data_IF_896917419656
#
_entry.id   IF_896917419656
#
_cell.length_a   1.000
_cell.length_b   1.000
_cell.length_c   1.000
_cell.angle_alpha   90.00
_cell.angle_beta   90.00
_cell.angle_gamma   90.00
#
_symmetry.space_group_name_H-M   'P 1'
#
loop_
_entity.id
_entity.type
_entity.pdbx_description
1 polymer ?
#
# COMPACT_ATOMS: atom_id res chain seq x y z
N UNK A 1 42.04 -29.58 -41.45
CA UNK A 1 40.66 -28.78 -41.15
C UNK A 1 40.11 -29.28 -39.49
N UNK A 2 39.67 -28.53 -39.01
CA UNK A 2 38.74 -28.27 -37.81
C UNK A 2 38.83 -27.40 -36.99
N UNK A 3 38.34 -26.08 -36.89
CA UNK A 3 38.61 -25.47 -35.36
C UNK A 3 37.17 -25.95 -34.68
N UNK A 4 37.27 -26.68 -33.71
CA UNK A 4 36.04 -26.84 -32.52
C UNK A 4 36.38 -25.72 -31.40
N UNK A 5 34.60 -25.01 -32.14
CA UNK A 5 34.53 -23.92 -31.00
C UNK A 5 33.66 -24.56 -30.14
N UNK A 6 33.83 -24.34 -29.16
CA UNK A 6 33.62 -24.45 -27.35
C UNK A 6 32.48 -23.05 -27.04
N UNK A 7 30.90 -23.63 -27.26
CA UNK A 7 30.39 -22.56 -27.55
C UNK A 7 29.82 -22.80 -25.91
N UNK A 8 30.13 -22.07 -25.45
CA UNK A 8 29.61 -22.03 -23.46
C UNK A 8 28.11 -21.57 -23.50
N UNK A 9 27.11 -22.18 -23.31
CA UNK A 9 25.76 -21.93 -23.12
C UNK A 9 25.78 -21.90 -21.40
N UNK A 10 25.79 -20.43 -21.43
CA UNK A 10 25.55 -19.48 -20.37
C UNK A 10 23.46 -20.13 -19.98
N UNK A 11 23.49 -20.84 -19.19
CA UNK A 11 21.98 -21.59 -18.66
C UNK A 11 21.43 -20.49 -17.63
N UNK A 12 20.58 -19.51 -18.27
CA UNK A 12 20.31 -18.54 -17.61
C UNK A 12 19.03 -19.52 -17.02
N UNK A 13 19.21 -19.71 -15.25
CA UNK A 13 18.37 -19.96 -14.04
C UNK A 13 17.27 -18.82 -14.05
N UNK A 14 15.95 -19.64 -14.04
CA UNK A 14 15.11 -18.68 -14.18
C UNK A 14 14.78 -18.10 -12.99
N UNK A 15 15.29 -16.34 -12.83
CA UNK A 15 14.41 -15.71 -11.55
C UNK A 15 13.74 -16.19 -10.88
N UNK A 16 12.92 -16.86 -9.89
CA UNK A 16 12.38 -16.93 -8.83
C UNK A 16 11.86 -15.48 -8.85
N UNK A 17 10.55 -15.58 -9.16
CA UNK A 17 9.52 -14.08 -9.35
C UNK A 17 9.98 -13.94 -7.03
N UNK A 18 10.42 -12.42 -7.07
CA UNK A 18 10.42 -12.21 -5.99
C UNK A 18 8.98 -11.94 -4.94
N UNK A 19 8.56 -13.18 -3.91
CA UNK A 19 7.92 -12.89 -3.35
C UNK A 19 7.74 -11.30 -2.25
N UNK A 20 6.90 -10.75 -2.15
CA UNK A 20 6.49 -9.69 -1.21
C UNK A 20 7.57 -9.65 -0.09
N UNK A 21 8.81 -8.69 0.21
CA UNK A 21 9.68 -8.67 0.92
C UNK A 21 9.02 -7.84 2.18
N UNK A 22 8.99 -8.83 3.25
CA UNK A 22 8.56 -8.19 4.54
C UNK A 22 9.89 -8.45 5.51
N UNK A 23 10.28 -7.00 5.68
CA UNK A 23 10.77 -7.01 7.31
C UNK A 23 10.80 -6.13 8.39
N UNK A 24 11.43 -5.83 9.58
CA UNK A 24 11.53 -4.98 10.66
C UNK A 24 12.27 -4.46 10.07
N UNK A 25 11.86 -3.15 10.92
CA UNK A 25 13.12 -2.24 10.52
C UNK A 25 13.12 -0.91 11.82
N UNK A 26 13.85 -0.48 11.66
CA UNK A 26 14.13 0.97 12.75
C UNK A 26 14.22 1.88 12.81
N UNK A 27 14.15 3.57 13.10
CA UNK A 27 14.60 4.41 12.94
C UNK A 27 14.39 5.65 14.17
N UNK A 28 15.10 6.33 14.05
CA UNK A 28 14.96 7.10 15.29
C UNK A 28 14.63 6.29 16.44
N UNK A 29 14.65 5.18 17.01
CA UNK A 29 14.29 4.62 17.95
C UNK A 29 12.57 4.33 17.80
N UNK A 30 12.53 4.35 16.62
CA UNK A 30 10.81 4.29 16.09
C UNK A 30 11.18 2.38 15.57
N UNK A 31 10.18 1.94 15.90
CA UNK A 31 10.56 0.49 15.15
C UNK A 31 8.84 0.20 14.18
N UNK A 32 9.47 -0.26 13.08
CA UNK A 32 8.24 -0.85 11.46
C UNK A 32 8.41 -2.02 11.31
N UNK A 33 7.48 -2.10 10.50
CA UNK A 33 7.32 -3.16 9.56
C UNK A 33 7.30 -2.89 7.93
N UNK A 34 8.37 -3.26 7.48
CA UNK A 34 8.82 -2.59 5.90
C UNK A 34 8.52 -4.02 5.19
N UNK A 35 7.19 -3.57 4.15
CA UNK A 35 6.97 -4.60 3.13
C UNK A 35 7.23 -3.98 1.66
N UNK A 36 8.10 -4.72 1.03
CA UNK A 36 8.24 -4.02 -0.24
C UNK A 36 8.04 -4.33 -1.71
N UNK A 37 7.19 -4.31 -2.46
CA UNK A 37 6.47 -4.83 -3.46
C UNK A 37 6.98 -4.13 -4.98
N UNK A 38 7.06 -4.97 -5.46
CA UNK A 38 7.83 -4.93 -6.86
C UNK A 38 6.34 -4.95 -7.91
N UNK A 39 5.79 -3.77 -8.55
CA UNK A 39 4.44 -3.52 -8.72
C UNK A 39 4.60 -4.13 -10.61
N UNK A 40 5.68 -4.72 -10.95
CA UNK A 40 5.92 -4.72 -12.21
C UNK A 40 5.77 -6.90 -12.23
N UNK A 41 5.82 -7.12 -10.98
CA UNK A 41 6.01 -8.55 -11.12
C UNK A 41 4.62 -9.22 -10.27
N UNK A 42 4.51 -8.19 -9.09
CA UNK A 42 3.57 -8.74 -7.83
C UNK A 42 2.22 -8.32 -8.64
N UNK A 43 1.11 -9.23 -8.38
CA UNK A 43 -0.32 -8.95 -8.21
C UNK A 43 -0.53 -8.33 -7.15
N UNK A 44 -0.65 -6.68 -7.20
CA UNK A 44 -1.04 -6.08 -6.22
C UNK A 44 -1.76 -5.60 -6.26
N UNK A 45 -3.22 -5.42 -5.64
CA UNK A 45 -4.49 -4.67 -5.90
C UNK A 45 -5.31 -4.99 -4.72
N UNK A 46 -6.45 -4.06 -4.85
CA UNK A 46 -7.34 -3.56 -3.65
C UNK A 46 -8.48 -4.89 -3.53
N UNK A 47 -8.79 -4.82 -1.95
CA UNK A 47 -10.03 -5.22 -2.00
C UNK A 47 -11.18 -4.67 -0.74
N UNK A 48 -12.59 -4.91 -1.20
CA UNK A 48 -13.64 -4.15 -0.30
C UNK A 48 -14.14 -5.67 -0.14
N UNK A 49 -15.06 -5.73 -1.60
CA UNK A 49 -16.25 -6.77 -1.63
C UNK A 49 -15.94 -7.98 -2.18
N UNK A 50 -16.93 -9.12 -1.65
CA UNK A 50 -16.76 -10.64 -2.23
C UNK A 50 -17.37 -10.49 -3.34
N UNK A 51 -17.57 -11.42 -4.13
CA UNK A 51 -18.30 -11.34 -5.53
C UNK A 51 -19.81 -10.88 -5.29
N UNK A 52 -20.34 -11.58 -4.22
CA UNK A 52 -22.14 -11.45 -3.54
C UNK A 52 -21.82 -10.11 -3.43
N UNK A 53 -21.20 -8.83 -3.38
CA UNK A 53 -21.43 -7.55 -2.21
C UNK A 53 -21.18 -7.48 -0.85
N UNK A 54 -20.70 -8.60 -0.17
CA UNK A 54 -20.63 -8.38 0.92
C UNK A 54 -19.20 -8.33 1.60
N UNK A 55 -18.97 -7.42 2.10
CA UNK A 55 -17.84 -6.78 3.07
C UNK A 55 -16.65 -8.01 2.90
N UNK A 56 -15.71 -8.14 2.64
CA UNK A 56 -14.63 -8.87 3.09
C UNK A 56 -14.00 -8.97 4.18
N UNK A 57 -13.51 -7.83 4.31
CA UNK A 57 -13.24 -6.83 6.15
C UNK A 57 -11.87 -7.57 6.83
N UNK A 58 -11.65 -9.20 6.22
CA UNK A 58 -10.79 -9.95 7.22
C UNK A 58 -10.02 -10.64 6.39
N UNK A 59 -8.92 -10.70 6.63
CA UNK A 59 -7.52 -11.34 5.65
C UNK A 59 -7.91 -12.91 5.09
N UNK A 60 -8.79 -13.18 6.34
CA UNK A 60 -8.80 -14.87 5.90
C UNK A 60 -10.38 -14.67 5.25
N UNK A 61 -11.00 -13.84 4.89
CA UNK A 61 -12.35 -13.72 4.10
C UNK A 61 -11.94 -13.53 2.54
N UNK A 62 -10.83 -12.85 2.88
CA UNK A 62 -9.84 -12.56 1.33
C UNK A 62 -9.05 -13.81 0.87
N UNK A 63 -8.10 -14.37 1.77
CA UNK A 63 -8.07 -15.75 1.39
C UNK A 63 -8.82 -16.58 0.78
N UNK A 64 -9.93 -16.86 1.41
CA UNK A 64 -11.00 -17.80 1.31
C UNK A 64 -11.95 -17.32 -0.41
N UNK A 65 -12.04 -16.07 -0.69
CA UNK A 65 -12.43 -15.73 -2.56
C UNK A 65 -11.04 -15.83 -3.08
N UNK A 66 -9.75 -15.75 -3.15
CA UNK A 66 -8.77 -16.10 -3.87
C UNK A 66 -9.61 -17.77 -4.35
N UNK A 67 -8.92 -17.89 -5.62
CA UNK A 67 -8.90 -19.27 -6.31
C UNK A 67 -8.23 -20.34 -5.92
N UNK A 68 -8.35 -21.69 -6.20
CA UNK A 68 -7.00 -22.54 -5.67
C UNK A 68 -5.98 -22.54 -6.21
N UNK A 69 -5.29 -22.33 -5.46
CA UNK A 69 -3.52 -22.30 -5.07
C UNK A 69 -2.89 -20.82 -5.80
N UNK A 70 -4.01 -20.04 -5.40
CA UNK A 70 -3.69 -18.64 -5.27
C UNK A 70 -4.05 -18.12 -3.26
N UNK A 71 -2.63 -17.35 -3.11
CA UNK A 71 -2.51 -17.12 -1.74
C UNK A 71 -2.52 -15.69 -1.43
N UNK A 72 -2.73 -15.02 -0.19
CA UNK A 72 -2.17 -13.58 -0.05
C UNK A 72 -1.19 -13.56 0.59
N UNK A 73 -0.17 -12.94 0.17
CA UNK A 73 1.22 -12.50 0.53
C UNK A 73 1.22 -11.87 1.37
N UNK A 74 0.54 -10.72 1.24
CA UNK A 74 0.31 -9.82 2.00
C UNK A 74 -0.40 -8.66 1.94
N UNK A 75 -1.25 -8.56 3.14
CA UNK A 75 -2.31 -7.28 2.97
C UNK A 75 -1.84 -6.30 3.83
N UNK A 76 -2.57 -5.11 4.05
CA UNK A 76 -3.21 -3.86 4.90
C UNK A 76 -4.34 -3.33 4.62
N UNK A 77 -4.91 -2.63 5.64
CA UNK A 77 -5.52 -2.07 5.58
C UNK A 77 -5.33 -0.89 4.81
N UNK A 78 -6.00 -0.26 3.90
CA UNK A 78 -5.68 0.87 2.53
C UNK A 78 -6.21 2.45 3.19
N UNK A 79 -7.16 2.81 2.39
CA UNK A 79 -7.84 4.25 2.73
C UNK A 79 -8.97 4.27 3.75
N UNK A 80 -9.52 4.91 4.24
CA UNK A 80 -10.55 5.67 5.14
C UNK A 80 -11.75 5.07 4.68
N UNK A 81 -12.18 4.84 5.66
CA UNK A 81 -13.88 4.45 5.51
C UNK A 81 -15.06 4.41 6.52
N UNK A 82 -16.17 4.44 6.06
CA UNK A 82 -17.35 4.64 7.19
C UNK A 82 -17.82 3.37 7.67
N UNK A 83 -18.05 3.55 9.04
CA UNK A 83 -18.89 2.48 9.90
C UNK A 83 -19.46 1.12 9.14
N UNK A 84 -19.88 1.53 8.49
CA UNK A 84 -20.71 0.60 7.60
C UNK A 84 -19.34 -0.29 6.36
N UNK A 85 -18.39 0.16 5.80
CA UNK A 85 -16.75 -0.23 5.48
C UNK A 85 -16.56 0.38 4.21
N UNK A 86 -17.82 1.26 3.71
CA UNK A 86 -17.70 1.78 2.52
C UNK A 86 -16.71 3.39 2.20
N UNK A 87 -15.67 3.04 1.53
CA UNK A 87 -14.28 4.11 1.41
C UNK A 87 -15.27 5.33 2.07
N UNK A 88 -14.49 6.47 1.98
CA UNK A 88 -14.35 7.63 2.47
C UNK A 88 -14.51 8.26 1.15
N UNK A 89 -13.46 8.05 0.67
CA UNK A 89 -13.06 9.13 -0.85
C UNK A 89 -12.78 7.95 -1.93
N UNK A 90 -12.43 9.00 -3.06
CA UNK A 90 -12.17 7.94 -4.14
C UNK A 90 -11.82 6.60 -4.20
N UNK A 91 -12.18 5.04 -4.70
CA UNK A 91 -12.09 3.76 -4.49
C UNK A 91 -12.44 3.33 -6.03
N UNK A 92 -11.84 2.48 -6.46
CA UNK A 92 -11.87 1.65 -8.07
C UNK A 92 -11.18 0.37 -7.60
N UNK A 93 -11.49 -0.65 -8.44
CA UNK A 93 -11.34 -1.84 -8.02
C UNK A 93 -11.52 -2.40 -9.36
N UNK A 94 -11.06 -3.20 -10.03
CA UNK A 94 -10.90 -3.33 -11.54
C UNK A 94 -11.59 -2.69 -12.60
N UNK A 95 -11.17 -1.01 -11.96
CA UNK A 95 -11.37 -0.12 -13.12
C UNK A 95 -13.24 0.61 -13.24
N UNK A 96 -13.80 -0.20 -12.21
CA UNK A 96 -15.14 0.34 -11.70
C UNK A 96 -15.01 0.92 -10.75
N UNK A 97 -15.54 2.41 -10.55
CA UNK A 97 -15.20 2.62 -9.25
C UNK A 97 -16.62 3.07 -8.73
N UNK A 98 -16.35 2.75 -7.03
CA UNK A 98 -17.81 2.50 -6.20
C UNK A 98 -17.83 4.11 -5.75
N UNK A 99 -16.75 4.96 -5.52
CA UNK A 99 -16.62 6.19 -5.12
C UNK A 99 -16.14 7.05 -5.19
N UNK A 100 -16.83 8.12 -5.89
CA UNK A 100 -15.91 9.58 -5.95
C UNK A 100 -14.95 10.38 -5.23
N UNK A 101 -13.81 10.88 -6.03
CA UNK A 101 -12.87 11.63 -5.64
C UNK A 101 -13.49 12.89 -4.84
N UNK A 102 -12.94 13.09 -3.47
CA UNK A 102 -13.16 13.97 -2.79
C UNK A 102 -12.25 15.29 -2.41
N UNK A 103 -11.88 16.79 -3.91
CA UNK A 103 -10.74 17.43 -3.27
C UNK A 103 -11.15 18.25 -2.38
N UNK A 104 -12.26 18.52 -1.37
CA UNK A 104 -11.99 19.22 -0.80
C UNK A 104 -12.59 18.80 0.94
N UNK A 105 -11.77 19.34 2.15
CA UNK A 105 -11.66 18.73 3.24
C UNK A 105 -13.20 18.57 3.74
N UNK A 106 -12.84 17.48 4.38
CA UNK A 106 -13.84 17.05 5.40
C UNK A 106 -13.77 17.05 6.88
N UNK A 107 -14.62 16.61 8.13
CA UNK A 107 -14.40 16.06 9.00
C UNK A 107 -13.21 14.85 9.02
N UNK A 108 -12.26 15.47 10.35
CA UNK A 108 -11.30 14.02 10.70
C UNK A 108 -9.83 14.13 10.00
N UNK A 109 -9.69 12.89 9.98
CA UNK A 109 -8.17 13.45 9.35
C UNK A 109 -8.00 12.86 8.09
N UNK A 110 -9.37 12.89 7.42
CA UNK A 110 -9.52 13.33 5.86
C UNK A 110 -9.39 15.11 5.68
N UNK A 111 -9.53 15.47 6.34
CA UNK A 111 -9.57 16.92 7.04
C UNK A 111 -7.97 17.70 6.94
N UNK A 112 -6.99 16.81 7.15
CA UNK A 112 -5.87 17.39 7.15
C UNK A 112 -4.89 17.09 5.62
N UNK A 113 -5.46 18.31 4.73
CA UNK A 113 -4.93 18.55 3.57
C UNK A 113 -3.69 19.17 3.46
N UNK A 114 -2.79 18.23 2.61
CA UNK A 114 -3.12 17.55 1.50
C UNK A 114 -3.40 16.26 1.93
N UNK A 115 -4.30 15.58 0.86
CA UNK A 115 -4.74 14.17 0.81
C UNK A 115 -4.21 13.74 -0.21
N UNK A 116 -3.94 12.17 -0.63
CA UNK A 116 -3.62 11.93 -2.24
C UNK A 116 -4.86 10.36 -2.06
N UNK A 117 -4.07 9.96 -3.13
CA UNK A 117 -4.76 8.91 -3.75
C UNK A 117 -3.74 7.57 -4.26
N UNK A 118 -3.84 6.69 -3.68
CA UNK A 118 -2.85 5.45 -4.26
C UNK A 118 -3.23 4.93 -5.45
N UNK A 119 -3.10 4.83 -6.25
CA UNK A 119 -3.41 4.24 -7.69
C UNK A 119 -2.35 3.65 -8.05
N UNK A 120 -3.01 2.47 -8.39
CA UNK A 120 -2.33 1.06 -9.12
C UNK A 120 -3.17 0.84 -10.63
N UNK A 121 -2.04 0.56 -11.19
CA UNK A 121 -2.13 -0.23 -12.70
C UNK A 121 -1.50 -1.53 -13.14
N UNK A 122 -1.79 -1.89 -14.17
CA UNK A 122 -0.61 -3.41 -14.48
C UNK A 122 0.63 -3.16 -14.20
N UNK A 123 1.30 -2.16 -14.53
CA UNK A 123 2.78 -1.67 -14.24
C UNK A 123 3.59 -0.53 -13.81
N UNK A 124 2.90 0.20 -12.85
CA UNK A 124 3.01 1.33 -11.62
C UNK A 124 1.57 1.41 -10.29
N UNK A 125 2.44 1.38 -9.20
CA UNK A 125 1.56 2.39 -8.32
C UNK A 125 2.13 4.15 -7.93
N UNK A 126 1.20 4.65 -8.12
CA UNK A 126 1.77 5.62 -7.48
C UNK A 126 0.71 6.31 -6.69
N UNK A 127 1.19 7.24 -5.51
CA UNK A 127 0.52 8.11 -4.26
C UNK A 127 0.88 9.23 -5.01
N UNK A 128 -0.40 10.03 -5.84
CA UNK A 128 -0.56 11.03 -6.50
C UNK A 128 -1.62 12.27 -5.19
N UNK A 129 -1.22 13.49 -4.99
CA UNK A 129 -1.88 14.36 -4.36
C UNK A 129 -3.19 14.37 -5.31
N UNK A 130 -4.11 14.54 -4.24
CA UNK A 130 -5.48 14.78 -4.54
C UNK A 130 -6.31 15.29 -5.60
N UNK A 131 -5.50 16.61 -5.44
CA UNK A 131 -6.01 17.96 -6.66
C UNK A 131 -4.89 17.78 -8.02
N UNK A 132 -3.85 17.17 -8.06
CA UNK A 132 -2.83 16.78 -8.84
C UNK A 132 -3.60 15.71 -9.93
N UNK A 133 -4.53 14.47 -8.86
CA UNK A 133 -4.84 13.14 -9.19
C UNK A 133 -5.86 13.51 -10.22
N UNK A 134 -6.87 14.79 -9.39
CA UNK A 134 -7.96 15.63 -10.22
C UNK A 134 -8.25 16.20 -11.56
N UNK A 135 -6.81 16.40 -11.71
CA UNK A 135 -6.46 17.40 -12.75
C UNK A 135 -5.79 16.43 -13.88
N UNK A 136 -4.42 14.94 -14.03
CA UNK A 136 -4.40 14.66 -14.45
C UNK A 136 -4.96 13.19 -14.76
N UNK A 137 -5.78 13.24 -14.06
CA UNK A 137 -6.75 11.75 -14.24
C UNK A 137 -6.14 10.58 -14.50
N UNK A 138 -5.29 9.97 -13.82
CA UNK A 138 -4.72 8.57 -14.39
C UNK A 138 -5.52 7.29 -14.83
N UNK A 139 -5.11 7.02 -15.40
CA UNK A 139 -6.21 5.36 -15.34
C UNK A 139 -5.42 4.57 -14.57
N UNK A 140 -6.03 4.19 -13.10
CA UNK A 140 -5.80 3.14 -12.53
C UNK A 140 -6.99 2.00 -12.38
N UNK A 141 -6.44 0.91 -12.40
CA UNK A 141 -7.49 -0.42 -12.40
C UNK A 141 -7.92 -0.59 -11.19
N UNK A 142 -7.14 -0.33 -9.78
CA UNK A 142 -7.38 -0.24 -8.38
C UNK A 142 -6.88 1.21 -7.57
N UNK A 143 -7.98 2.03 -7.18
CA UNK A 143 -7.31 3.34 -6.29
C UNK A 143 -7.99 3.25 -5.00
N UNK A 144 -7.54 4.24 -4.05
CA UNK A 144 -8.16 4.28 -2.77
C UNK A 144 -7.51 5.88 -2.63
N UNK A 145 -8.59 6.74 -2.15
CA UNK A 145 -8.18 8.08 -1.47
C UNK A 145 -7.80 7.77 -0.12
N UNK A 146 -7.09 8.22 0.05
CA UNK A 146 -6.86 8.28 1.73
C UNK A 146 -5.84 9.90 1.95
N UNK A 147 -5.78 10.27 3.73
CA UNK A 147 -4.86 11.22 4.32
C UNK A 147 -4.57 11.20 5.45
N UNK A 148 -3.39 12.19 6.01
CA UNK A 148 -3.21 13.27 5.17
C UNK A 148 -1.77 12.49 4.20
N UNK A 149 -1.28 13.23 2.97
CA UNK A 149 -0.17 12.88 2.31
C UNK A 149 0.77 12.69 3.36
N UNK A 150 1.53 12.05 3.68
CA UNK A 150 2.94 12.11 4.37
C UNK A 150 4.08 12.59 3.77
N UNK A 151 4.46 12.86 2.69
CA UNK A 151 5.55 12.90 1.80
C UNK A 151 4.69 13.43 0.59
N UNK A 152 5.06 14.92 0.01
CA UNK A 152 4.61 15.52 -0.85
C UNK A 152 5.96 16.02 -2.09
N UNK A 153 6.34 15.57 -2.96
CA UNK A 153 7.35 15.66 -3.77
C UNK A 153 8.76 15.77 -3.11
N UNK A 154 9.43 14.84 -2.33
CA UNK A 154 10.34 14.54 -1.08
C UNK A 154 10.44 15.27 0.05
N UNK A 155 8.85 16.30 0.19
CA UNK A 155 8.99 17.05 1.81
C UNK A 155 7.72 16.98 2.46
N UNK A 156 7.98 17.07 4.05
CA UNK A 156 7.30 16.67 4.59
C UNK A 156 5.85 17.19 4.44
N UNK A 157 4.70 16.51 5.04
CA UNK A 157 3.51 16.98 5.06
C UNK A 157 4.09 18.78 5.56
N UNK A 158 3.18 19.89 5.46
CA UNK A 158 3.80 21.13 5.94
C UNK A 158 3.35 21.33 7.42
N UNK A 159 1.86 20.36 7.42
CA UNK A 159 1.44 20.92 8.70
C UNK A 159 1.64 19.64 9.62
N UNK A 160 2.61 18.78 9.44
CA UNK A 160 3.35 17.79 11.00
C UNK A 160 4.09 18.82 11.65
N UNK A 161 3.49 18.54 13.02
CA UNK A 161 4.08 19.14 14.20
C UNK A 161 5.45 18.55 14.90
N UNK A 162 6.41 18.65 15.11
CA UNK A 162 7.70 18.25 15.49
C UNK A 162 7.03 17.43 17.05
N UNK A 163 6.44 18.16 17.57
CA UNK A 163 6.39 18.12 18.91
C UNK A 163 4.64 17.65 18.95
N UNK A 164 4.19 17.18 17.75
CA UNK A 164 2.86 16.47 17.95
C UNK A 164 2.75 15.52 19.59
N UNK A 165 1.46 15.65 20.06
CA UNK A 165 1.23 14.56 21.23
C UNK A 165 -0.09 13.43 20.53
N UNK A 166 -0.10 13.52 19.06
CA UNK A 166 -0.90 12.65 18.48
C UNK A 166 -0.27 11.40 18.21
N UNK A 167 -0.19 10.31 18.96
CA UNK A 167 0.97 8.94 18.59
C UNK A 167 -0.09 8.01 18.58
N UNK A 168 -0.38 7.48 17.33
CA UNK A 168 -1.07 6.02 17.49
C UNK A 168 0.09 5.26 16.34
N UNK A 169 -0.27 3.46 16.15
CA UNK A 169 0.23 2.78 15.67
C UNK A 169 -0.66 3.30 13.85
N UNK A 170 0.09 3.30 13.06
CA UNK A 170 0.15 4.48 11.68
C UNK A 170 0.57 3.07 10.28
N UNK A 171 -0.32 3.16 9.27
CA UNK A 171 0.29 2.17 8.30
C UNK A 171 -0.15 3.51 7.01
N UNK A 172 0.36 3.03 5.75
CA UNK A 172 1.21 4.11 4.90
C UNK A 172 1.42 3.36 3.61
N UNK A 173 1.55 3.78 2.46
CA UNK A 173 2.54 3.73 1.26
C UNK A 173 2.88 4.79 0.83
N UNK A 174 4.54 4.24 0.37
CA UNK A 174 5.06 5.14 -0.70
C UNK A 174 5.96 4.56 -1.71
N UNK A 175 5.96 5.29 -2.85
CA UNK A 175 5.92 4.56 -3.75
C UNK A 175 7.14 5.44 -5.01
N UNK A 176 7.77 4.44 -5.51
CA UNK A 176 9.45 4.74 -5.82
C UNK A 176 8.68 6.11 -7.57
N UNK A 177 9.82 6.78 -7.81
CA UNK A 177 9.74 7.67 -8.71
C UNK A 177 9.18 7.52 -10.05
N UNK A 178 9.81 6.17 -10.46
CA UNK A 178 9.28 5.05 -11.74
C UNK A 178 8.27 4.32 -11.71
N UNK A 179 7.65 3.95 -10.36
CA UNK A 179 6.10 3.56 -10.07
C UNK A 179 6.00 2.18 -9.37
N UNK A 180 7.47 1.65 -9.89
CA UNK A 180 7.94 -0.19 -9.94
C UNK A 180 7.83 -0.68 -8.76
N UNK A 181 8.20 0.38 -7.49
CA UNK A 181 7.92 -0.02 -6.30
C UNK A 181 7.10 0.36 -5.19
N UNK A 182 6.52 -0.60 -4.59
CA UNK A 182 5.12 0.00 -3.39
C UNK A 182 5.94 -0.09 -2.30
N UNK A 183 6.19 0.76 -1.53
CA UNK A 183 6.97 0.54 0.31
C UNK A 183 5.68 0.87 0.84
N UNK A 184 5.10 -0.36 1.59
CA UNK A 184 4.10 -0.58 2.75
C UNK A 184 4.66 -0.94 4.07
N UNK A 185 4.49 0.28 4.89
CA UNK A 185 4.50 0.59 6.01
C UNK A 185 4.05 0.35 7.13
N UNK A 186 4.15 0.04 8.36
CA UNK A 186 3.08 -0.11 9.75
C UNK A 186 4.17 0.23 10.85
N UNK A 187 3.93 1.09 12.11
CA UNK A 187 4.66 1.30 12.93
C UNK A 187 4.32 0.20 14.11
N UNK A 188 5.17 0.09 14.94
CA UNK A 188 5.06 -1.10 16.18
C UNK A 188 4.65 -0.62 17.03
N UNK A 189 5.10 0.75 17.31
CA UNK A 189 4.61 1.62 18.67
C UNK A 189 4.40 2.63 17.99
N UNK A 190 3.84 4.00 18.81
CA UNK A 190 2.67 4.69 18.69
C UNK A 190 3.91 5.76 18.21
N UNK A 191 3.20 6.40 17.05
CA UNK A 191 4.78 7.55 16.30
C UNK A 191 3.36 8.41 16.14
N UNK A 192 4.11 9.55 16.21
CA UNK A 192 3.48 11.21 15.57
C UNK A 192 3.68 11.08 13.54
N UNK A 193 2.49 11.68 13.28
CA UNK A 193 2.64 12.46 11.98
C UNK A 193 4.27 12.12 11.22
N UNK A 194 4.47 13.48 11.70
CA UNK A 194 6.08 13.87 11.71
C UNK A 194 7.35 12.79 11.85
N UNK A 195 7.15 11.82 13.20
CA UNK A 195 7.91 10.58 12.92
C UNK A 195 7.88 9.50 11.82
N UNK A 196 6.12 9.36 11.81
CA UNK A 196 6.20 8.31 10.66
C UNK A 196 6.89 8.68 9.10
N UNK A 197 6.19 10.47 8.76
CA UNK A 197 6.41 10.91 7.67
C UNK A 197 7.59 10.91 7.21
N UNK A 198 9.13 10.73 8.33
CA UNK A 198 10.46 10.98 8.28
C UNK A 198 11.08 9.48 7.72
N UNK A 199 10.02 8.72 8.13
CA UNK A 199 11.04 7.32 7.38
C UNK A 199 10.71 7.39 6.25
N UNK A 200 9.43 7.61 5.75
CA UNK A 200 9.14 7.67 3.96
C UNK A 200 10.32 8.89 3.09
N UNK A 201 10.80 9.41 3.70
CA UNK A 201 11.14 10.95 3.67
C UNK A 201 12.78 10.57 3.62
N UNK A 202 13.13 10.57 4.48
CA UNK A 202 14.66 10.46 5.13
C UNK A 202 15.48 8.77 4.86
N UNK A 203 14.77 7.38 4.85
CA UNK A 203 15.19 6.32 4.90
C UNK A 203 14.68 5.58 3.20
N UNK A 204 13.20 5.72 3.37
CA UNK A 204 12.80 4.99 2.10
C UNK A 204 12.64 5.93 1.20
N UNK A 205 13.42 7.56 0.90
CA UNK A 205 13.45 8.35 0.15
C UNK A 205 12.41 8.23 -0.86
N UNK A 206 11.20 7.68 -0.92
CA UNK A 206 10.03 7.74 -1.72
C UNK A 206 9.29 9.75 -2.06
N UNK A 207 9.13 10.18 -3.25
CA UNK A 207 8.84 11.24 -3.63
C UNK A 207 7.53 11.77 -3.40
N UNK A 208 6.48 10.82 -2.96
CA UNK A 208 5.07 10.99 -2.39
C UNK A 208 4.47 9.85 -1.68
N UNK A 209 4.73 9.80 -0.31
CA UNK A 209 3.98 8.73 0.43
C UNK A 209 2.35 9.37 1.42
N UNK A 210 1.80 8.27 1.09
CA UNK A 210 0.33 8.39 1.96
C UNK A 210 -0.12 7.52 3.06
N UNK A 211 -0.72 8.63 4.16
CA UNK A 211 -1.18 7.45 5.27
C UNK A 211 -2.68 6.89 4.77
N UNK A 212 -2.85 5.69 5.64
CA UNK A 212 -3.74 4.99 5.57
C UNK A 212 -4.51 4.69 6.69
N UNK A 213 -5.96 4.30 6.29
CA UNK A 213 -6.48 4.19 8.12
C UNK A 213 -5.70 4.45 9.45
N UNK A 214 -6.47 5.59 10.02
CA UNK A 214 -5.79 5.50 11.27
C UNK A 214 -6.09 4.59 12.65
N UNK A 215 -7.79 4.55 12.46
CA UNK A 215 -8.09 3.92 14.05
C UNK A 215 -7.84 2.16 13.90
N UNK A 216 -7.04 1.95 12.87
CA UNK A 216 -7.42 0.14 12.55
C UNK A 216 -6.19 0.09 11.66
N UNK A 217 -4.71 -0.06 12.10
CA UNK A 217 -3.92 -0.87 11.62
C UNK A 217 -3.45 -2.17 11.86
N UNK A 218 -3.42 -2.87 10.57
CA UNK A 218 -3.46 -4.46 10.67
C UNK A 218 -2.59 -5.05 9.26
N UNK A 219 -1.33 -5.51 9.61
CA UNK A 219 -0.73 -6.22 8.54
C UNK A 219 -0.97 -7.74 8.56
N UNK A 220 -0.97 -8.02 7.33
CA UNK A 220 -0.73 -10.32 7.29
C UNK A 220 0.28 -9.66 6.35
N UNK A 221 1.60 -10.64 6.90
CA UNK A 221 2.49 -11.04 6.22
C UNK A 221 2.70 -12.62 6.56
N UNK A 222 2.99 -13.38 6.19
CA UNK A 222 3.05 -14.62 6.69
C UNK A 222 4.45 -14.97 6.46
N UNK A 223 5.50 -14.17 5.67
CA UNK A 223 6.90 -14.53 5.55
C UNK A 223 7.54 -13.95 6.46
N UNK A 224 6.63 -13.10 7.41
CA UNK A 224 7.69 -12.76 8.55
C UNK A 224 6.77 -13.30 10.16
N UNK A 225 5.76 -14.73 9.46
CA UNK A 225 4.82 -14.94 10.49
C UNK A 225 4.19 -14.45 11.46
N UNK A 226 3.27 -12.61 10.79
CA UNK A 226 2.58 -12.04 11.66
C UNK A 226 1.06 -11.93 10.20
N UNK A 227 -0.10 -11.92 11.19
CA UNK A 227 -1.42 -11.42 10.97
C UNK A 227 -2.37 -11.12 12.15
N UNK A 228 -2.63 -10.14 11.58
CA UNK A 228 -2.99 -9.28 13.01
C UNK A 228 -4.28 -9.09 13.08
N UNK A 229 -5.40 -10.02 14.26
CA UNK A 229 -6.54 -9.82 14.43
C UNK A 229 -7.23 -8.47 14.28
N UNK A 230 -8.39 -8.01 14.64
CA UNK A 230 -8.66 -7.27 14.67
C UNK A 230 -10.34 -7.16 14.39
N UNK A 231 -11.02 -5.48 14.58
CA UNK A 231 -12.10 -5.20 13.88
C UNK A 231 -11.99 -5.28 12.37
N UNK A 232 -13.51 -5.70 11.59
CA UNK A 232 -14.09 -5.53 9.96
C UNK A 232 -13.42 -4.33 9.80
N UNK A 233 -12.20 -4.29 8.51
CA UNK A 233 -11.60 -3.07 8.03
C UNK A 233 -12.21 -2.88 6.39
N UNK A 234 -12.77 -1.64 5.99
CA UNK A 234 -12.71 -1.17 4.73
C UNK A 234 -12.32 -1.65 3.57
N UNK A 235 -11.68 -1.20 2.72
CA UNK A 235 -10.59 -0.98 1.74
C UNK A 235 -9.30 -2.06 2.54
N UNK A 236 -9.11 -2.92 1.83
CA UNK A 236 -8.26 -3.18 1.94
C UNK A 236 -6.88 -3.58 0.72
N UNK A 237 -5.38 -3.39 1.03
CA UNK A 237 -4.78 -3.49 -0.18
C UNK A 237 -4.30 -4.67 0.09
N UNK A 238 -3.49 -5.62 -1.03
CA UNK A 238 -2.76 -6.80 -1.07
C UNK A 238 -2.18 -7.32 -1.79
N UNK A 239 -1.00 -8.23 -1.79
CA UNK A 239 -0.44 -8.76 -2.91
C UNK A 239 -0.94 -10.54 -3.36
N UNK A 240 -1.35 -10.99 -3.75
CA UNK A 240 -1.81 -12.34 -3.91
C UNK A 240 -0.44 -12.78 -5.03
N UNK A 241 -0.47 -14.11 -4.52
CA UNK A 241 0.40 -14.98 -5.18
C UNK A 241 0.05 -16.65 -6.07
N UNK A 242 0.86 -17.09 -6.55
CA UNK A 242 0.15 -18.29 -7.13
C UNK A 242 1.65 -19.47 -6.69
N UNK A 243 1.16 -20.46 -5.88
CA UNK A 243 1.95 -21.22 -5.76
C UNK A 243 2.54 -21.77 -6.83
N UNK A 244 3.88 -21.97 -6.80
CA UNK A 244 4.57 -22.76 -7.70
C UNK A 244 4.20 -24.47 -7.59
N UNK A 245 3.93 -25.12 -8.73
CA UNK A 245 3.85 -26.31 -8.52
C UNK A 245 4.89 -27.23 -8.08
#
# INVERSE_FOLDING_TARGET
>A
MIRALLTAAFLALPSMAAAVVCEDTSYEGNRFTLCTVDVATEELRLFLRDTDGAILGQFRDIQRELADRRFLAFAMNAGMYHSDRRPVGHYVEFGDQETPLLTKASKGNFGLLPNGVFCINDTRADVIETLTFATTKPACEHATQSGPMLVIDGELHPRFLVDSTSKFIRNGVGTSADGKTAHFVISRNSVTFHEFGRYFRDVLQTPNALYFDGKISRLHAPAINRSDPGFLMGPIVGVVETSAN
#
